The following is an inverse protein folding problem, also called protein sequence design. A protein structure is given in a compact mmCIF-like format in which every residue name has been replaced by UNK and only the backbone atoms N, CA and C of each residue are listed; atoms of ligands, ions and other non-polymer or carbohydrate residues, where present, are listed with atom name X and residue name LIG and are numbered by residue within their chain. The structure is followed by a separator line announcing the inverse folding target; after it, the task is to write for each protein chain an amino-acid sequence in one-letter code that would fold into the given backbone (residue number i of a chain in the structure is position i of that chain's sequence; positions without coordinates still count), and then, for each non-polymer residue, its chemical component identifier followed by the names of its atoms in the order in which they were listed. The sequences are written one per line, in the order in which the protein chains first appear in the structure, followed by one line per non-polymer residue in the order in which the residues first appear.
data_IF_340005085601
#
_entry.id   IF_340005085601
#
_cell.length_a   1.000
_cell.length_b   1.000
_cell.length_c   1.000
_cell.angle_alpha   90.00
_cell.angle_beta   90.00
_cell.angle_gamma   90.00
#
_symmetry.space_group_name_H-M   'P 1'
#
loop_
_entity.id
_entity.type
_entity.pdbx_description
1 polymer ?
#
# COMPACT_ATOMS: atom_id res chain seq x y z
N UNK A 1 -17.16 -3.50 -16.87
CA UNK A 1 -17.02 -5.09 -17.34
C UNK A 1 -17.23 -6.10 -15.58
N UNK A 2 -17.81 -7.04 -15.87
CA UNK A 2 -18.00 -7.87 -14.72
C UNK A 2 -17.59 -9.27 -15.42
N UNK A 3 -17.08 -10.15 -14.31
CA UNK A 3 -16.43 -11.68 -14.30
C UNK A 3 -16.61 -12.03 -12.96
N UNK A 4 -16.05 -13.68 -13.00
CA UNK A 4 -15.50 -13.86 -11.79
C UNK A 4 -13.85 -14.72 -11.76
N UNK A 5 -13.58 -14.93 -10.55
CA UNK A 5 -12.06 -15.51 -10.54
C UNK A 5 -12.37 -17.01 -9.86
N UNK A 6 -11.90 -18.08 -10.63
CA UNK A 6 -12.16 -19.29 -9.59
C UNK A 6 -10.89 -19.59 -8.83
N UNK A 7 -10.74 -19.61 -7.44
CA UNK A 7 -9.37 -20.23 -6.34
C UNK A 7 -9.97 -21.06 -5.73
N UNK A 8 -10.60 -21.93 -6.14
CA UNK A 8 -10.67 -23.07 -5.69
C UNK A 8 -9.18 -23.72 -5.04
N UNK A 9 -8.35 -23.61 -5.73
CA UNK A 9 -6.71 -24.64 -5.41
C UNK A 9 -5.99 -23.25 -4.97
N UNK A 10 -6.34 -22.05 -4.64
CA UNK A 10 -5.53 -20.84 -4.56
C UNK A 10 -6.09 -20.82 -3.17
N UNK A 11 -5.28 -20.39 -1.64
CA UNK A 11 -5.73 -20.04 -0.50
C UNK A 11 -5.51 -18.64 -0.59
N UNK A 12 -6.93 -17.75 -0.26
CA UNK A 12 -7.30 -16.11 -0.87
C UNK A 12 -8.18 -16.30 0.29
N UNK A 13 -7.96 -14.58 1.00
CA UNK A 13 -8.97 -13.95 2.26
C UNK A 13 -8.98 -12.95 1.61
N UNK A 14 -10.22 -12.38 0.49
CA UNK A 14 -10.15 -10.76 0.44
C UNK A 14 -10.32 -9.99 1.48
N UNK A 15 -10.56 -10.28 2.88
CA UNK A 15 -10.87 -9.35 3.61
C UNK A 15 -9.51 -8.89 4.41
N UNK A 16 -8.90 -9.98 5.13
CA UNK A 16 -7.56 -10.05 5.45
C UNK A 16 -6.63 -9.57 4.81
N UNK A 17 -6.57 -9.06 3.56
CA UNK A 17 -5.88 -8.76 2.39
C UNK A 17 -6.34 -7.39 2.22
N UNK A 18 -7.21 -7.17 2.10
CA UNK A 18 -7.58 -5.52 2.10
C UNK A 18 -7.61 -4.60 3.75
N UNK A 19 -8.15 -5.54 4.82
CA UNK A 19 -8.38 -4.63 6.35
C UNK A 19 -6.63 -4.96 6.99
N UNK A 20 -5.63 -5.54 6.71
CA UNK A 20 -3.97 -5.58 7.51
C UNK A 20 -3.47 -4.08 7.58
N UNK A 21 -4.11 -3.26 6.66
CA UNK A 21 -3.54 -1.75 6.88
C UNK A 21 -2.10 -1.90 5.86
N UNK A 22 -2.12 -2.61 4.77
CA UNK A 22 -1.66 -2.32 3.71
C UNK A 22 -1.96 -1.29 2.68
N UNK A 23 -3.24 -1.45 2.27
CA UNK A 23 -4.03 -0.55 1.65
C UNK A 23 -5.15 0.45 1.96
N UNK A 24 -5.41 1.61 1.70
CA UNK A 24 -6.15 2.47 2.60
C UNK A 24 -7.75 2.83 2.18
N UNK A 25 -7.56 2.82 0.36
CA UNK A 25 -8.97 3.19 -0.52
C UNK A 25 -9.72 2.18 -0.59
N UNK A 26 -9.94 0.97 0.00
CA UNK A 26 -10.83 0.21 0.17
C UNK A 26 -11.88 0.28 0.86
N UNK A 27 -13.32 0.36 0.42
CA UNK A 27 -14.39 0.83 1.76
C UNK A 27 -15.32 -0.54 1.24
N UNK A 28 -15.75 -0.79 2.62
CA UNK A 28 -16.78 -1.82 2.58
C UNK A 28 -18.25 -1.31 2.32
N UNK A 29 -18.81 -1.58 1.34
CA UNK A 29 -20.52 -0.76 0.80
C UNK A 29 -21.18 -1.78 0.49
N UNK A 30 -22.30 -2.56 1.40
CA UNK A 30 -22.90 -3.98 1.50
C UNK A 30 -22.13 -4.67 2.01
N UNK A 31 -21.95 -5.65 0.82
CA UNK A 31 -21.71 -6.95 0.49
C UNK A 31 -20.07 -6.95 -0.20
N UNK A 32 -19.94 -6.07 -0.66
CA UNK A 32 -18.94 -5.43 -1.40
C UNK A 32 -17.70 -4.82 -1.16
N UNK A 33 -16.00 -4.91 -1.61
CA UNK A 33 -15.39 -3.72 -1.35
C UNK A 33 -15.25 -3.14 -2.63
N UNK A 34 -14.98 -1.92 -2.12
CA UNK A 34 -14.83 -0.94 -3.47
C UNK A 34 -13.69 0.04 -3.50
N UNK A 35 -13.11 0.37 -4.29
CA UNK A 35 -11.98 1.10 -4.51
C UNK A 35 -11.70 1.60 -5.93
N UNK A 36 -11.29 2.78 -5.69
CA UNK A 36 -10.55 3.16 -7.21
C UNK A 36 -8.96 3.24 -7.29
N UNK A 37 -8.47 1.76 -8.10
CA UNK A 37 -7.23 1.71 -8.37
C UNK A 37 -6.94 2.03 -9.53
N UNK A 38 -5.93 2.99 -9.75
CA UNK A 38 -5.72 3.57 -10.62
C UNK A 38 -6.48 5.08 -11.07
N UNK A 39 -7.30 5.08 -12.64
CA UNK A 39 -8.25 5.18 -13.00
C UNK A 39 -9.69 4.94 -13.02
N UNK A 40 -9.70 3.52 -12.14
CA UNK A 40 -10.99 2.58 -12.62
C UNK A 40 -11.48 2.43 -11.20
N UNK A 41 -12.80 2.67 -11.04
CA UNK A 41 -13.54 1.93 -10.26
C UNK A 41 -13.42 0.52 -10.10
N UNK A 42 -13.01 -0.33 -9.13
CA UNK A 42 -13.10 -1.96 -8.78
C UNK A 42 -13.82 -2.20 -7.75
N UNK A 43 -15.33 -3.42 -7.72
CA UNK A 43 -15.75 -3.75 -6.74
C UNK A 43 -15.57 -5.34 -6.85
N UNK A 44 -14.95 -5.85 -5.23
CA UNK A 44 -14.96 -7.17 -4.95
C UNK A 44 -16.02 -7.73 -4.42
N UNK A 45 -16.02 -8.75 -4.64
CA UNK A 45 -16.92 -9.22 -3.03
C UNK A 45 -15.98 -10.84 -3.30
N UNK A 46 -15.67 -11.83 -2.48
CA UNK A 46 -15.32 -12.80 -1.81
C UNK A 46 -16.80 -13.49 -1.66
N UNK A 47 -17.37 -14.88 -2.82
CA UNK A 47 -18.32 -15.69 -1.96
C UNK A 47 -17.56 -17.29 -2.25
N UNK A 48 -16.57 -18.04 -1.23
CA UNK A 48 -15.82 -18.95 -1.01
C UNK A 48 -14.86 -18.92 -1.67
N UNK A 49 -15.27 -20.09 -2.52
CA UNK A 49 -14.07 -20.24 -3.82
C UNK A 49 -14.28 -19.12 -5.16
N UNK A 50 -15.12 -18.32 -4.94
CA UNK A 50 -15.11 -17.19 -6.77
C UNK A 50 -14.83 -16.00 -5.83
N UNK A 51 -14.35 -15.42 -6.63
CA UNK A 51 -13.93 -13.35 -6.60
C UNK A 51 -14.80 -13.26 -7.78
N UNK A 52 -15.90 -12.64 -7.17
CA UNK A 52 -16.61 -11.66 -8.16
C UNK A 52 -15.79 -10.19 -8.52
N UNK A 53 -16.21 -9.87 -9.71
CA UNK A 53 -15.27 -8.59 -10.10
C UNK A 53 -16.30 -7.54 -10.83
N UNK A 54 -16.89 -6.02 -10.35
CA UNK A 54 -17.24 -5.64 -10.98
C UNK A 54 -16.07 -4.24 -11.42
N UNK A 55 -16.07 -3.87 -12.75
CA UNK A 55 -15.06 -2.52 -12.92
C UNK A 55 -15.84 -1.57 -14.08
N UNK A 56 -15.68 -0.16 -13.63
CA UNK A 56 -15.93 0.72 -14.25
C UNK A 56 -15.07 1.06 -15.96
N UNK A 57 -14.10 -0.05 -16.09
CA UNK A 57 -12.93 0.10 -16.80
C UNK A 57 -12.99 -1.52 -17.93
N UNK A 58 -13.32 -1.64 -19.05
CA UNK A 58 -12.87 -2.88 -19.80
C UNK A 58 -11.50 -3.03 -19.46
N UNK A 59 -10.74 -2.30 -19.72
CA UNK A 59 -9.29 -2.60 -19.16
C UNK A 59 -9.04 -3.70 -18.08
N UNK A 60 -9.90 -3.77 -17.26
CA UNK A 60 -9.92 -4.59 -15.98
C UNK A 60 -10.69 -6.19 -16.81
N UNK A 61 -9.23 -7.07 -16.00
CA UNK A 61 -9.56 -7.97 -16.62
C UNK A 61 -8.69 -8.79 -15.67
N UNK A 62 -8.53 -10.62 -15.75
CA UNK A 62 -8.70 -11.51 -14.38
C UNK A 62 -6.81 -11.27 -14.48
N UNK A 63 -6.16 -10.62 -15.75
CA UNK A 63 -4.52 -10.90 -15.31
C UNK A 63 -4.23 -9.78 -14.32
N UNK A 64 -4.82 -8.45 -14.56
CA UNK A 64 -5.17 -7.31 -13.83
C UNK A 64 -5.16 -7.42 -12.53
N UNK A 65 -6.22 -8.09 -12.13
CA UNK A 65 -6.93 -8.64 -10.82
C UNK A 65 -6.19 -9.49 -10.05
N UNK A 66 -5.28 -10.27 -10.93
CA UNK A 66 -4.58 -11.48 -9.93
C UNK A 66 -3.38 -10.78 -9.89
N UNK A 67 -3.07 -9.84 -10.81
CA UNK A 67 -1.33 -8.98 -10.59
C UNK A 67 -1.82 -8.26 -9.10
N UNK A 68 -2.35 -7.12 -9.03
CA UNK A 68 -2.79 -6.46 -8.27
C UNK A 68 -2.87 -7.07 -6.92
N UNK A 69 -4.19 -8.37 -6.64
CA UNK A 69 -4.17 -9.34 -5.21
C UNK A 69 -3.24 -10.11 -5.16
N UNK A 70 -1.80 -10.27 -5.75
CA UNK A 70 -1.15 -11.10 -6.22
C UNK A 70 -0.82 -12.98 -6.14
N UNK A 71 -2.27 -12.89 -6.81
CA UNK A 71 -2.93 -14.47 -6.74
C UNK A 71 -2.25 -15.31 -7.18
N UNK A 72 -1.62 -15.08 -8.43
CA UNK A 72 -0.18 -16.35 -8.82
C UNK A 72 0.85 -16.37 -7.83
N UNK A 73 1.33 -15.55 -6.58
CA UNK A 73 2.16 -15.52 -5.90
C UNK A 73 2.30 -17.34 -4.88
N UNK A 74 3.15 -18.27 -5.29
CA UNK A 74 3.18 -19.42 -4.57
C UNK A 74 3.44 -19.34 -3.01
N UNK A 75 1.86 -18.50 -2.47
CA UNK A 75 1.56 -18.82 -0.95
C UNK A 75 1.87 -20.18 -0.34
N UNK A 76 0.85 -21.38 -0.82
CA UNK A 76 1.61 -22.07 -0.12
C UNK A 76 3.14 -22.62 0.41
N UNK A 77 3.74 -22.76 -0.33
CA UNK A 77 5.52 -22.28 -0.66
C UNK A 77 6.22 -21.42 0.49
N UNK A 78 5.55 -20.72 0.34
CA UNK A 78 5.95 -19.32 1.25
C UNK A 78 5.39 -19.72 2.72
N UNK A 79 4.32 -19.98 2.77
CA UNK A 79 3.87 -20.14 4.22
C UNK A 79 4.89 -21.31 5.03
N UNK A 80 5.13 -22.50 4.05
CA UNK A 80 6.09 -23.46 4.18
C UNK A 80 7.39 -23.32 4.82
N UNK A 81 7.68 -22.12 3.79
CA UNK A 81 8.90 -21.81 4.53
C UNK A 81 9.09 -20.77 5.70
N UNK A 82 8.17 -19.98 6.46
CA UNK A 82 8.04 -19.13 7.49
C UNK A 82 7.72 -20.01 8.41
N UNK A 83 7.14 -21.14 8.36
CA UNK A 83 6.35 -22.05 9.50
C UNK A 83 7.77 -22.39 10.26
N UNK A 84 8.06 -21.86 11.13
CA UNK A 84 9.37 -22.27 11.81
C UNK A 84 9.60 -22.60 13.70
N UNK A 85 8.32 -21.72 13.84
CA UNK A 85 8.06 -22.10 15.41
C UNK A 85 6.44 -22.25 15.14
N UNK A 86 5.59 -22.35 16.93
CA UNK A 86 4.57 -22.14 17.22
C UNK A 86 3.77 -20.44 17.05
N UNK A 87 4.89 -19.72 17.01
CA UNK A 87 3.91 -18.08 17.04
C UNK A 87 3.82 -18.28 15.38
N UNK A 88 4.31 -17.96 14.61
CA UNK A 88 4.51 -18.12 13.12
C UNK A 88 3.23 -19.26 12.70
N UNK A 89 3.00 -20.53 13.39
CA UNK A 89 2.11 -21.40 13.13
C UNK A 89 0.99 -21.09 13.32
N UNK A 90 0.66 -20.53 14.38
CA UNK A 90 -0.50 -20.00 14.84
C UNK A 90 -0.67 -18.77 13.82
N UNK A 91 -0.14 -17.75 13.55
CA UNK A 91 -0.07 -16.79 12.72
C UNK A 91 -0.79 -17.38 11.02
N UNK A 92 -0.20 -17.89 10.58
CA UNK A 92 -0.55 -18.83 9.61
C UNK A 92 -2.04 -19.37 9.45
N UNK A 93 -2.05 -19.93 10.19
CA UNK A 93 -3.39 -20.49 10.88
C UNK A 93 -4.80 -19.43 10.79
N UNK A 94 -4.59 -18.21 11.26
CA UNK A 94 -5.41 -17.19 11.36
C UNK A 94 -5.84 -16.67 10.19
N UNK A 95 -4.52 -16.28 9.70
CA UNK A 95 -4.13 -15.55 8.55
C UNK A 95 -4.00 -16.22 7.55
N UNK A 96 -4.87 -17.49 7.08
CA UNK A 96 -4.25 -18.11 5.95
C UNK A 96 -5.30 -17.44 4.71
N UNK A 97 -4.80 -17.10 3.63
CA UNK A 97 -5.00 -16.37 2.16
C UNK A 97 -4.68 -15.36 1.87
N UNK A 98 -3.99 -14.57 3.15
CA UNK A 98 -4.20 -13.17 3.39
C UNK A 98 -2.22 -12.96 2.42
N UNK A 99 -2.87 -11.82 1.24
CA UNK A 99 -1.96 -11.59 0.54
C UNK A 99 -1.53 -10.11 0.93
N UNK A 100 0.06 -10.12 -0.74
CA UNK A 100 0.06 -8.60 -0.58
C UNK A 100 -0.40 -7.74 -1.53
N UNK A 101 -0.88 -6.66 -1.73
CA UNK A 101 -1.76 -6.17 -2.58
C UNK A 101 -0.49 -5.58 -3.44
N UNK A 102 -0.42 -5.37 -4.55
CA UNK A 102 0.63 -4.15 -5.61
C UNK A 102 -0.20 -3.18 -5.93
N UNK A 103 0.56 -2.17 -5.23
CA UNK A 103 -0.31 -0.88 -5.53
C UNK A 103 1.04 -0.25 -6.15
N UNK A 104 0.60 1.14 -7.15
CA UNK A 104 0.90 2.23 -7.76
C UNK A 104 1.92 2.71 -7.05
N UNK A 105 3.26 2.75 -7.50
CA UNK A 105 4.34 3.44 -6.57
C UNK A 105 3.89 4.74 -6.46
N UNK A 106 3.51 5.75 -6.53
CA UNK A 106 2.66 7.08 -6.44
C UNK A 106 1.91 7.15 -4.82
N UNK A 107 0.88 6.38 -5.14
CA UNK A 107 -0.30 6.42 -4.54
C UNK A 107 0.50 5.83 -3.09
N UNK A 108 1.11 4.61 -3.21
CA UNK A 108 1.51 3.97 -1.69
C UNK A 108 2.53 5.05 -0.95
N UNK A 109 3.95 5.51 -1.82
CA UNK A 109 4.74 6.71 -1.18
C UNK A 109 4.03 7.60 -0.32
N UNK A 110 2.89 8.13 -1.33
CA UNK A 110 2.01 9.03 -0.86
C UNK A 110 1.15 8.74 0.84
N UNK A 111 0.58 7.42 0.37
CA UNK A 111 -0.24 7.57 1.41
C UNK A 111 0.46 6.73 2.69
N UNK A 112 1.96 6.21 2.50
CA UNK A 112 2.32 5.63 3.85
C UNK A 112 3.05 7.61 3.79
N UNK A 113 3.45 8.16 3.43
CA UNK A 113 4.15 9.96 4.19
C UNK A 113 2.33 9.93 5.26
N UNK A 114 1.24 10.30 4.64
CA UNK A 114 -0.20 10.62 5.08
C UNK A 114 0.15 9.08 6.57
N UNK A 115 0.51 8.38 6.76
CA UNK A 115 0.19 6.98 7.74
C UNK A 115 1.11 7.12 9.14
N UNK A 116 2.29 8.15 8.88
CA UNK A 116 3.32 8.50 9.81
C UNK A 116 2.22 9.38 10.86
N UNK A 117 2.66 8.26 12.71
CA UNK A 117 2.19 8.79 13.83
C UNK A 117 0.67 9.15 13.45
N UNK A 118 -0.44 7.92 12.52
CA UNK A 118 -1.74 8.39 12.12
C UNK A 118 -2.49 6.81 12.44
N UNK A 119 -3.39 6.55 13.00
CA UNK A 119 -4.72 5.37 13.29
C UNK A 119 -5.05 5.47 11.60
N UNK A 120 -5.14 3.95 11.11
CA UNK A 120 -5.74 3.58 9.97
C UNK A 120 -7.38 4.53 9.58
N UNK A 121 -8.26 4.82 10.74
CA UNK A 121 -9.46 5.47 9.83
C UNK A 121 -8.88 7.15 9.96
N UNK A 122 -7.49 7.70 10.73
CA UNK A 122 -7.33 9.12 10.13
C UNK A 122 -6.52 9.11 8.62
N UNK A 123 -5.67 8.14 8.55
CA UNK A 123 -4.95 8.07 7.16
C UNK A 123 -6.03 7.76 5.70
N UNK A 124 -7.76 7.07 6.58
CA UNK A 124 -8.35 6.76 5.42
C UNK A 124 -8.83 7.90 4.96
N UNK A 125 -9.19 8.97 5.69
CA UNK A 125 -9.87 10.21 5.77
C UNK A 125 -9.09 11.24 4.86
N UNK A 126 -8.02 11.25 5.24
CA UNK A 126 -7.21 12.14 5.09
C UNK A 126 -6.80 11.92 3.51
N UNK A 127 -6.62 10.49 2.63
CA UNK A 127 -6.43 10.06 1.54
C UNK A 127 -7.78 10.28 0.63
N UNK A 128 -8.97 10.10 1.51
CA UNK A 128 -10.61 10.36 0.84
C UNK A 128 -10.38 12.12 0.83
N UNK A 129 -9.99 12.72 1.67
CA UNK A 129 -10.04 14.40 1.54
C UNK A 129 -9.19 14.83 0.54
N UNK A 130 -7.87 14.41 0.27
CA UNK A 130 -7.11 14.14 -1.21
C UNK A 130 -7.57 13.98 -2.15
N UNK A 131 -8.31 13.16 -2.20
CA UNK A 131 -8.84 12.05 -3.49
C UNK A 131 -9.79 13.50 -3.77
N UNK A 132 -11.08 13.33 -2.96
CA UNK A 132 -12.11 14.37 -3.30
C UNK A 132 -11.36 15.71 -3.52
N UNK A 133 -10.57 16.65 -3.08
CA UNK A 133 -10.17 17.91 -3.55
C UNK A 133 -9.57 17.84 -4.79
N UNK A 134 -8.68 17.09 -5.20
CA UNK A 134 -7.65 16.97 -5.97
C UNK A 134 -7.57 15.83 -7.14
N UNK A 135 -8.60 14.83 -6.70
CA UNK A 135 -8.71 14.06 -7.55
C UNK A 135 -9.63 13.68 -9.13
N UNK A 136 -9.47 13.17 -9.99
CA UNK A 136 -10.48 13.18 -11.22
C UNK A 136 -11.87 12.66 -10.45
N UNK A 137 -12.49 12.62 -11.18
CA UNK A 137 -14.19 12.62 -10.80
C UNK A 137 -14.29 11.27 -11.83
N UNK A 138 -14.31 10.34 -11.45
CA UNK A 138 -15.46 8.98 -12.12
C UNK A 138 -16.78 8.82 -11.92
N UNK A 139 -18.32 8.72 -12.53
CA UNK A 139 -19.25 7.95 -12.40
C UNK A 139 -19.11 6.65 -12.77
N UNK A 140 -19.77 6.23 -11.90
CA UNK A 140 -19.95 4.97 -12.07
C UNK A 140 -21.23 3.77 -11.10
N UNK A 141 -22.20 3.75 -11.90
CA UNK A 141 -23.52 3.04 -10.99
C UNK A 141 -24.13 4.04 -10.35
N UNK A 142 -23.96 5.38 -11.01
CA UNK A 142 -24.84 6.61 -10.43
C UNK A 142 -24.02 6.93 -9.27
N UNK A 143 -23.23 6.69 -8.80
CA UNK A 143 -22.03 6.75 -7.71
C UNK A 143 -20.72 7.76 -8.23
N UNK A 144 -20.93 9.04 -7.52
CA UNK A 144 -19.39 9.45 -8.27
C UNK A 144 -18.35 8.94 -7.13
N UNK A 145 -17.44 8.64 -7.82
CA UNK A 145 -15.30 8.55 -7.14
C UNK A 145 -14.57 9.66 -7.41
N UNK A 146 -13.83 9.20 -6.99
CA UNK A 146 -12.25 9.97 -7.27
C UNK A 146 -10.95 9.12 -7.39
N UNK A 147 -10.13 9.75 -8.18
CA UNK A 147 -8.42 9.18 -8.56
C UNK A 147 -7.98 9.25 -7.43
N UNK A 148 -7.06 8.91 -6.36
CA UNK A 148 -5.38 9.22 -5.71
C UNK A 148 -5.24 10.53 -7.12
N UNK A 149 -4.65 11.41 -6.67
CA UNK A 149 -4.13 12.78 -7.98
C UNK A 149 -2.67 12.40 -8.30
N UNK A 150 -2.31 12.50 -9.50
CA UNK A 150 -0.66 12.20 -10.03
C UNK A 150 -0.26 13.76 -8.75
N UNK A 151 1.32 13.12 -8.70
CA UNK A 151 2.40 14.14 -8.07
C UNK A 151 2.52 15.67 -8.66
N UNK A 152 2.02 15.67 -9.98
CA UNK A 152 2.00 17.04 -10.52
C UNK A 152 0.89 17.91 -9.52
N UNK A 153 -0.30 16.60 -9.69
CA UNK A 153 -1.97 17.91 -9.56
C UNK A 153 -1.24 18.37 -7.92
N UNK A 154 -0.61 17.36 -6.95
CA UNK A 154 -0.35 17.90 -5.64
C UNK A 154 0.88 18.62 -5.21
N UNK A 155 1.91 18.78 -6.49
CA UNK A 155 3.02 19.58 -6.19
C UNK A 155 2.37 21.20 -6.65
N UNK A 156 1.56 21.43 -7.95
CA UNK A 156 1.18 22.58 -7.92
C UNK A 156 -0.13 23.07 -6.95
N UNK A 157 -0.56 22.47 -5.85
CA UNK A 157 -1.88 22.66 -5.04
C UNK A 157 -1.25 23.61 -3.98
N UNK A 158 -2.23 24.14 -3.97
CA UNK A 158 -1.75 25.43 -2.61
C UNK A 158 -1.17 24.18 -0.90
N UNK A 159 -0.36 24.38 -0.20
CA UNK A 159 0.04 23.91 1.15
C UNK A 159 -1.27 23.62 2.14
N UNK A 160 -1.83 25.26 2.08
CA UNK A 160 -3.60 25.15 3.08
C UNK A 160 -4.36 24.12 2.39
N UNK A 161 -4.45 23.67 0.88
CA UNK A 161 -5.20 22.69 0.60
C UNK A 161 -5.41 21.56 1.01
N UNK A 162 -3.80 20.91 1.51
CA UNK A 162 -3.30 19.80 1.60
C UNK A 162 -3.77 20.02 3.00
N UNK A 163 -3.35 21.04 4.29
CA UNK A 163 -3.49 20.98 5.36
C UNK A 163 -4.68 20.51 5.71
N UNK A 164 -6.15 21.33 4.89
CA UNK A 164 -7.37 21.26 5.16
C UNK A 164 -7.48 19.83 5.11
N UNK A 165 -7.13 18.90 4.06
CA UNK A 165 -7.22 17.89 3.79
C UNK A 165 -6.69 16.70 5.08
N UNK A 166 -6.65 17.82 6.31
CA UNK A 166 -6.18 16.67 7.47
C UNK A 166 -4.55 16.87 7.70
N UNK A 167 -3.89 16.65 7.04
CA UNK A 167 -2.64 16.30 6.72
C UNK A 167 -1.92 17.14 8.07
N UNK A 168 -1.91 18.00 8.48
CA UNK A 168 -1.44 18.49 9.47
C UNK A 168 0.42 18.93 8.78
N UNK A 169 1.39 18.85 10.07
CA UNK A 169 2.79 18.83 9.61
C UNK A 169 3.39 17.92 8.15
N UNK A 170 2.41 16.95 7.85
CA UNK A 170 2.58 15.76 6.78
C UNK A 170 1.84 16.51 5.12
N UNK A 171 1.10 17.76 5.30
CA UNK A 171 1.13 18.50 4.11
C UNK A 171 2.31 19.34 3.66
N UNK A 172 3.72 19.40 4.25
CA UNK A 172 4.89 19.93 3.74
C UNK A 172 5.82 19.05 3.28
N UNK A 173 5.53 17.52 4.17
CA UNK A 173 6.51 16.45 3.66
C UNK A 173 5.55 15.86 2.27
N UNK A 174 4.28 16.07 2.21
CA UNK A 174 3.73 15.21 1.02
C UNK A 174 3.64 16.62 -0.30
N UNK A 175 3.84 17.38 -0.67
CA UNK A 175 4.43 18.61 -1.00
C UNK A 175 5.38 18.96 -1.44
N UNK A 176 6.27 18.33 -0.77
CA UNK A 176 7.87 18.65 -1.11
C UNK A 176 8.32 17.16 -2.02
N UNK A 177 7.81 16.05 -1.65
CA UNK A 177 7.95 14.92 -2.27
C UNK A 177 7.27 15.06 -3.47
N UNK A 178 6.26 15.39 -3.64
CA UNK A 178 5.39 15.69 -4.62
C UNK A 178 6.15 16.43 -5.71
N UNK A 179 6.75 17.64 -5.46
CA UNK A 179 7.23 18.22 -6.23
C UNK A 179 8.59 17.47 -6.89
N UNK A 180 9.35 17.11 -6.27
CA UNK A 180 10.61 15.66 -6.21
C UNK A 180 10.42 14.86 -7.54
N UNK A 181 8.95 14.04 -7.70
CA UNK A 181 8.23 13.35 -8.46
C UNK A 181 8.13 13.92 -9.56
N UNK A 182 7.01 14.77 -9.79
CA UNK A 182 6.42 15.93 -10.63
C UNK A 182 8.00 16.52 -11.21
N UNK A 183 8.98 16.94 -10.88
CA UNK A 183 10.36 17.58 -11.36
C UNK A 183 11.42 16.09 -12.12
N UNK A 184 11.12 15.11 -11.85
CA UNK A 184 11.91 13.71 -12.23
C UNK A 184 12.88 13.71 -11.77
N UNK A 185 12.99 14.45 -10.44
CA UNK A 185 14.27 14.27 -9.52
C UNK A 185 14.41 12.73 -9.19
N UNK A 186 13.13 12.28 -9.04
CA UNK A 186 13.28 10.69 -8.37
C UNK A 186 12.06 10.04 -9.63
N UNK A 187 12.29 9.20 -10.25
CA UNK A 187 11.51 8.19 -11.40
C UNK A 187 11.33 7.10 -10.40
N UNK A 188 10.09 7.28 -9.96
CA UNK A 188 9.48 5.83 -8.77
C UNK A 188 9.33 4.87 -10.15
N UNK A 189 9.02 4.53 -11.14
CA UNK A 189 9.02 3.42 -12.08
C UNK A 189 10.29 2.77 -12.13
N UNK A 190 11.08 3.46 -12.39
CA UNK A 190 12.50 2.88 -12.84
C UNK A 190 13.09 2.28 -11.68
N UNK A 191 12.22 2.39 -10.12
CA UNK A 191 12.76 1.69 -9.24
C UNK A 191 12.31 0.05 -9.14
N UNK A 192 11.46 0.11 -9.69
CA UNK A 192 10.63 -1.67 -9.84
C UNK A 192 12.01 -2.25 -9.97
N UNK A 193 12.51 -2.46 -11.27
CA UNK A 193 14.03 -2.85 -12.10
C UNK A 193 14.92 -3.01 -11.45
N UNK A 194 15.37 -1.49 -10.24
CA UNK A 194 16.38 -1.38 -9.93
C UNK A 194 16.58 -2.83 -8.25
N UNK A 195 17.62 -2.91 -8.37
CA UNK A 195 18.39 -3.68 -6.81
C UNK A 195 17.68 -2.89 -5.64
N UNK A 196 17.28 -3.92 -4.59
CA UNK A 196 17.27 -3.59 -3.43
C UNK A 196 17.73 -2.91 -2.95
N UNK A 197 19.04 -2.66 -2.60
CA UNK A 197 20.08 -2.21 -2.00
C UNK A 197 20.16 -0.35 -3.05
N UNK A 198 20.10 -0.34 -3.97
CA UNK A 198 19.77 0.89 -4.71
C UNK A 198 18.33 1.77 -4.42
N UNK A 199 17.29 0.86 -4.83
CA UNK A 199 16.34 1.35 -4.36
C UNK A 199 16.31 2.27 -2.67
N UNK A 200 16.36 1.36 -1.58
CA UNK A 200 16.48 1.42 -0.23
C UNK A 200 17.30 2.90 -0.32
N UNK A 201 18.39 3.31 -0.75
CA UNK A 201 19.39 4.29 -0.90
C UNK A 201 19.01 5.71 -1.39
N UNK A 202 18.59 5.09 -2.73
CA UNK A 202 16.89 6.78 -3.36
C UNK A 202 16.46 6.86 -2.55
N UNK A 203 15.49 6.17 -1.63
CA UNK A 203 14.07 6.43 -0.78
C UNK A 203 15.04 7.22 0.13
N UNK A 204 16.09 6.89 1.10
CA UNK A 204 16.80 7.71 1.88
C UNK A 204 17.22 8.23 1.96
N UNK A 205 17.91 8.74 0.60
CA UNK A 205 19.18 9.48 0.14
C UNK A 205 18.61 11.13 1.18
N UNK A 206 19.75 11.50 1.55
CA UNK A 206 20.20 12.63 2.19
C UNK A 206 20.92 13.86 1.40
N UNK A 207 20.88 14.72 1.12
CA UNK A 207 20.62 15.62 0.41
C UNK A 207 21.78 17.04 1.29
N UNK A 208 22.08 18.08 0.37
CA UNK A 208 23.13 18.89 1.15
C UNK A 208 21.54 20.08 1.95
N UNK A 209 20.32 19.45 0.89
CA UNK A 209 19.29 20.44 1.76
C UNK A 209 18.26 19.77 2.31
N UNK A 210 18.40 18.56 2.78
CA UNK A 210 17.90 17.54 3.55
C UNK A 210 17.75 16.19 2.81
N UNK A 211 16.42 15.55 3.34
CA UNK A 211 16.19 14.23 2.55
C UNK A 211 15.54 14.64 1.13
N UNK A 212 16.00 13.64 0.16
CA UNK A 212 15.39 14.14 -1.25
C UNK A 212 14.02 13.97 -1.52
N UNK A 213 13.48 12.56 -0.32
CA UNK A 213 12.14 12.46 -0.11
C UNK A 213 11.87 12.74 1.28
N UNK A 214 11.12 13.78 1.55
CA UNK A 214 10.58 14.27 3.04
C UNK A 214 9.39 13.54 3.27
N UNK A 215 9.72 13.00 4.62
CA UNK A 215 8.54 12.17 5.16
C UNK A 215 8.54 10.74 5.04
N UNK A 216 9.95 10.29 4.01
CA UNK A 216 10.28 9.34 4.21
C UNK A 216 11.28 9.02 5.00
N UNK A 217 11.31 7.76 5.64
CA UNK A 217 11.88 7.37 6.82
C UNK A 217 11.77 6.02 6.47
N UNK A 218 12.79 4.82 7.01
CA UNK A 218 13.07 3.56 7.28
C UNK A 218 11.52 2.51 6.81
N UNK A 219 10.88 2.98 7.75
CA UNK A 219 9.94 2.00 7.92
C UNK A 219 8.73 2.44 6.57
N UNK A 220 9.05 3.85 5.99
CA UNK A 220 8.08 4.34 4.80
C UNK A 220 8.57 3.72 4.07
N UNK A 221 9.94 3.89 3.35
CA UNK A 221 10.29 3.36 2.13
C UNK A 221 10.47 1.72 2.28
N UNK A 222 10.68 1.01 3.21
CA UNK A 222 10.47 -0.55 3.29
C UNK A 222 9.10 -0.72 3.12
N UNK A 223 7.97 -0.17 3.41
CA UNK A 223 6.40 -0.06 2.71
C UNK A 223 6.10 0.27 1.23
N UNK A 224 7.24 1.37 0.88
CA UNK A 224 6.66 1.33 -0.36
C UNK A 224 7.38 0.33 -1.53
N UNK A 225 8.26 -0.08 -0.79
CA UNK A 225 9.97 -1.65 -1.78
C UNK A 225 9.27 -2.47 -1.87
N UNK A 226 8.03 -2.66 -0.78
CA UNK A 226 7.47 -4.03 -0.06
C UNK A 226 6.20 -4.04 -0.86
N UNK A 227 5.37 -2.90 -0.94
CA UNK A 227 4.07 -2.73 -1.35
C UNK A 227 3.51 -2.37 -3.07
N UNK A 228 5.03 -1.71 -3.38
CA UNK A 228 4.73 -1.09 -4.79
C UNK A 228 6.06 -1.39 -5.68
N UNK A 229 7.21 -2.37 -5.40
CA UNK A 229 8.14 -1.94 -6.13
C UNK A 229 9.01 -3.37 -6.39
N UNK A 230 7.94 -3.93 -6.04
CA UNK A 230 8.22 -5.62 -5.91
C UNK A 230 9.91 -6.14 -5.06
N UNK A 231 10.34 -5.16 -4.13
CA UNK A 231 10.86 -5.63 -3.14
C UNK A 231 10.63 -6.57 -2.05
N UNK A 232 10.53 -7.50 -2.55
CA UNK A 232 10.02 -8.84 -1.53
C UNK A 232 10.87 -9.00 -0.36
N UNK A 233 12.03 -8.32 -0.19
CA UNK A 233 12.87 -8.95 0.65
C UNK A 233 12.68 -7.62 1.96
N UNK A 234 12.31 -6.66 1.60
CA UNK A 234 11.86 -5.42 2.16
C UNK A 234 10.84 -5.36 3.44
N UNK A 235 11.25 -5.50 4.65
CA UNK A 235 10.62 -5.65 5.94
C UNK A 235 10.19 -4.17 6.89
N UNK A 236 9.05 -3.92 6.49
CA UNK A 236 8.25 -2.71 7.49
C UNK A 236 8.18 -3.18 8.88
N UNK A 237 9.31 -2.81 9.50
CA UNK A 237 9.45 -2.44 10.99
C UNK A 237 8.35 -1.20 11.34
N UNK A 238 7.29 -1.27 12.08
CA UNK A 238 6.54 -0.42 12.20
C UNK A 238 6.53 -0.59 13.73
N UNK A 239 5.61 -0.17 14.75
CA UNK A 239 5.59 0.13 16.17
C UNK A 239 4.79 -1.04 16.77
N UNK A 240 3.76 -1.98 16.16
CA UNK A 240 3.57 -3.29 16.56
C UNK A 240 4.35 -4.43 16.07
N UNK A 241 4.97 -4.35 14.78
CA UNK A 241 5.83 -5.26 14.76
C UNK A 241 7.07 -5.43 15.43
N UNK A 242 7.55 -3.97 16.03
CA UNK A 242 8.68 -4.24 17.20
C UNK A 242 8.20 -4.49 18.50
N UNK A 243 6.78 -4.37 18.50
CA UNK A 243 6.00 -4.80 20.40
C UNK A 243 6.17 -6.46 19.54
N UNK A 244 5.92 -6.92 18.58
CA UNK A 244 5.68 -7.98 18.35
C UNK A 244 6.96 -9.01 18.75
N UNK A 245 8.02 -8.39 17.90
CA UNK A 245 9.26 -8.68 18.00
C UNK A 245 9.65 -9.44 19.47
N UNK A 246 9.39 -8.15 20.17
CA UNK A 246 10.16 -7.56 21.38
C UNK A 246 9.17 -8.90 22.40
N UNK A 247 7.60 -8.77 22.26
CA UNK A 247 7.38 -10.33 23.05
C UNK A 247 7.31 -11.52 22.64
N UNK A 248 8.00 -11.66 21.39
CA UNK A 248 7.58 -13.17 21.03
C UNK A 248 9.30 -13.73 20.39
N UNK A 249 10.44 -12.75 20.46
CA UNK A 249 11.25 -12.79 20.15
C UNK A 249 12.29 -12.39 20.63
N UNK A 250 12.26 -11.99 22.42
CA UNK A 250 13.44 -10.96 23.22
C UNK A 250 14.96 -11.50 22.61
N UNK A 251 14.83 -12.57 22.39
CA UNK A 251 16.78 -13.05 21.97
C UNK A 251 17.52 -12.32 20.93
N UNK A 252 16.43 -11.69 20.24
CA UNK A 252 17.35 -10.65 19.13
C UNK A 252 17.22 -9.44 19.66
N UNK A 253 17.14 -9.32 20.37
CA UNK A 253 17.36 -7.65 20.93
C UNK A 253 18.76 -7.50 22.03
N UNK A 254 18.83 -9.26 22.95
CA UNK A 254 20.03 -9.47 23.38
C UNK A 254 21.45 -9.63 23.04
N UNK A 255 21.66 -9.03 21.81
CA UNK A 255 22.80 -9.47 21.17
C UNK A 255 23.36 -7.92 20.61
N UNK A 256 22.34 -6.90 20.85
CA UNK A 256 23.11 -5.38 20.38
C UNK A 256 23.39 -4.72 21.45
N UNK A 257 23.70 -5.74 22.77
CA UNK A 257 24.23 -5.13 24.27
C UNK A 257 25.82 -5.20 23.78
N UNK A 258 26.44 -5.67 23.13
CA UNK A 258 28.48 -5.97 22.79
C UNK A 258 28.78 -5.41 21.97
N UNK A 259 28.20 -4.47 21.31
CA UNK A 259 29.07 -3.26 20.31
C UNK A 259 29.39 -1.84 21.15
#
# INVERSE_FOLDING_TARGET
MEFQLNLSDIPFNLENSLECGQVFRWKRENSWWVAVIDDRVVKLKQEDNLLNVISSSDSTNEEFIRKYLRINDPLPDILTSINRDHVMATAIHKLIGLRLIKQSPWECLASFICATYKNIIGIKNMISNICFRLGQRIEFEGIIYYTFPEAEIIASADRHTLEDCGLGYRAKFLLETANRIASREVILENLESAKYENVREILLENTDKGKILPGVGPKVADCVMLFSLEKLDAFPIDVWIRRTIQKYYPFLFDNDSNH
#
